data_IF_300615154424
#
_entry.id   IF_300615154424
#
_cell.length_a   1.000
_cell.length_b   1.000
_cell.length_c   1.000
_cell.angle_alpha   90.00
_cell.angle_beta   90.00
_cell.angle_gamma   90.00
#
_symmetry.space_group_name_H-M   'P 1'
#
loop_
_entity.id
_entity.type
_entity.pdbx_description
1 polymer ?
#
# COMPACT_ATOMS: atom_id res chain seq x y z
N UNK A 1 -18.28 16.58 3.47
CA UNK A 1 -17.40 17.37 2.65
C UNK A 1 -16.21 16.61 2.89
N UNK A 2 -15.59 16.02 1.60
CA UNK A 2 -14.02 15.47 1.37
C UNK A 2 -12.92 16.26 1.21
N UNK A 3 -11.81 15.87 1.94
CA UNK A 3 -10.36 16.38 1.82
C UNK A 3 -9.19 15.72 0.91
N UNK A 4 -9.17 16.47 -0.57
CA UNK A 4 -8.16 15.80 -1.27
C UNK A 4 -8.85 15.02 -2.38
N UNK A 5 -9.02 15.39 -3.71
CA UNK A 5 -9.55 15.20 -5.04
C UNK A 5 -8.43 13.61 -5.73
N UNK A 6 -7.76 13.31 -4.60
CA UNK A 6 -7.17 12.25 -4.97
C UNK A 6 -7.82 10.77 -5.34
N UNK A 7 -7.62 10.13 -5.92
CA UNK A 7 -8.29 8.49 -6.20
C UNK A 7 -9.16 7.95 -4.60
N UNK A 8 -8.33 8.00 -3.75
CA UNK A 8 -9.42 8.18 -2.35
C UNK A 8 -10.67 8.68 -2.10
N UNK A 9 -9.66 9.96 -2.34
CA UNK A 9 -10.99 10.69 -1.93
C UNK A 9 -12.18 10.92 -2.91
N UNK A 10 -12.01 10.60 -4.04
CA UNK A 10 -12.72 10.57 -5.21
C UNK A 10 -13.49 9.75 -4.76
N UNK A 11 -13.25 8.29 -4.68
CA UNK A 11 -14.01 7.34 -4.15
C UNK A 11 -14.68 7.08 -3.54
N UNK A 12 -14.18 7.65 -2.40
CA UNK A 12 -15.32 8.59 -1.03
C UNK A 12 -16.21 9.41 -1.35
N UNK A 13 -16.16 10.20 -2.14
CA UNK A 13 -17.07 10.92 -2.65
C UNK A 13 -18.25 10.59 -3.67
N UNK A 14 -17.55 9.69 -4.62
CA UNK A 14 -18.44 8.90 -5.45
C UNK A 14 -19.48 8.01 -4.51
N UNK A 15 -19.01 7.48 -3.68
CA UNK A 15 -19.58 5.85 -2.61
C UNK A 15 -20.84 7.06 -1.90
N UNK A 16 -20.54 8.01 -1.41
CA UNK A 16 -21.48 9.30 -0.48
C UNK A 16 -22.44 9.93 -1.44
N UNK A 17 -22.06 10.17 -2.70
CA UNK A 17 -23.34 10.61 -3.65
C UNK A 17 -24.07 9.39 -3.86
N UNK A 18 -23.28 8.05 -4.25
CA UNK A 18 -24.35 7.04 -4.98
C UNK A 18 -25.48 6.63 -3.53
N UNK A 19 -24.79 6.90 -1.82
CA UNK A 19 -25.81 6.84 -1.13
C UNK A 19 -27.34 8.05 -1.16
N UNK A 20 -26.94 8.82 -1.86
CA UNK A 20 -27.80 9.94 -1.91
C UNK A 20 -27.37 11.62 -0.89
N UNK A 21 -26.04 11.25 -0.38
CA UNK A 21 -25.60 12.15 0.58
C UNK A 21 -25.15 13.79 -0.94
N UNK A 22 -25.28 14.52 -0.25
CA UNK A 22 -24.59 15.96 -1.00
C UNK A 22 -23.19 15.92 -0.42
N UNK A 23 -22.33 15.88 -1.48
CA UNK A 23 -20.75 16.09 -1.14
C UNK A 23 -20.06 17.19 -1.85
N UNK A 24 -19.41 17.87 -1.13
CA UNK A 24 -18.47 18.42 -1.44
C UNK A 24 -16.71 18.46 -1.54
N UNK A 25 -15.90 18.02 -2.54
CA UNK A 25 -14.91 17.90 -2.51
C UNK A 25 -14.06 18.67 -3.00
N UNK A 26 -13.11 18.52 -1.95
CA UNK A 26 -12.23 20.12 -1.63
C UNK A 26 -10.27 19.68 -1.88
N UNK A 27 -9.63 20.23 -2.87
CA UNK A 27 -8.88 20.14 -3.03
C UNK A 27 -7.96 21.22 -2.97
N UNK A 28 -7.18 21.53 -2.81
CA UNK A 28 -6.05 22.49 -3.28
C UNK A 28 -5.32 22.73 -4.51
N UNK A 29 -5.67 21.86 -5.51
CA UNK A 29 -5.63 22.23 -6.74
C UNK A 29 -6.40 21.48 -7.59
N UNK A 30 -5.86 21.23 -8.98
CA UNK A 30 -6.27 19.96 -9.75
C UNK A 30 -6.46 18.79 -9.28
N UNK A 31 -7.84 18.06 -9.70
CA UNK A 31 -7.87 16.53 -8.97
C UNK A 31 -7.13 15.83 -9.49
N UNK A 32 -6.80 14.85 -8.77
CA UNK A 32 -5.78 14.30 -8.96
C UNK A 32 -4.64 14.36 -9.42
N UNK A 33 -3.59 15.54 -9.46
CA UNK A 33 -2.53 16.26 -8.96
C UNK A 33 -1.39 15.60 -8.45
N UNK A 34 -2.16 15.17 -7.31
CA UNK A 34 -1.40 15.16 -6.10
C UNK A 34 -0.36 13.54 -6.33
N UNK A 35 -0.31 12.59 -5.55
CA UNK A 35 0.05 11.39 -5.48
C UNK A 35 -0.35 10.39 -6.75
N UNK A 36 -1.70 10.48 -6.76
CA UNK A 36 -2.76 10.12 -7.91
C UNK A 36 -2.24 9.93 -9.22
N UNK A 37 -1.18 10.79 -9.70
CA UNK A 37 -0.87 11.62 -10.96
C UNK A 37 0.57 10.58 -10.92
N UNK A 38 1.17 10.14 -10.29
CA UNK A 38 2.53 9.81 -10.41
C UNK A 38 2.36 8.31 -9.79
N UNK A 39 1.50 7.73 -10.18
CA UNK A 39 1.16 6.62 -9.53
C UNK A 39 1.34 5.45 -10.46
N UNK A 40 1.58 4.14 -10.00
CA UNK A 40 2.13 3.18 -10.71
C UNK A 40 0.42 2.26 -11.76
N UNK A 41 -0.92 3.04 -11.97
CA UNK A 41 -1.75 3.10 -12.07
C UNK A 41 -2.30 1.30 -11.87
N UNK A 42 -1.35 0.43 -11.00
CA UNK A 42 -2.13 -0.93 -10.34
C UNK A 42 -2.79 -1.45 -9.18
N UNK A 43 -3.40 -1.95 -9.16
CA UNK A 43 -4.41 -2.40 -8.04
C UNK A 43 -3.38 -3.95 -7.41
N UNK A 44 -2.95 -3.49 -6.31
CA UNK A 44 -2.30 -4.68 -5.75
C UNK A 44 -3.47 -5.28 -5.39
N UNK A 45 -3.49 -6.88 -5.93
CA UNK A 45 -4.85 -7.64 -5.13
C UNK A 45 -3.39 -8.47 -4.09
N UNK A 46 -2.72 -8.47 -4.00
CA UNK A 46 -1.50 -9.49 -3.00
C UNK A 46 -1.23 -8.42 -2.07
N UNK A 47 -1.13 -8.95 -0.35
CA UNK A 47 -0.36 -8.54 0.30
C UNK A 47 0.60 -9.79 0.99
N UNK A 48 1.78 -9.23 0.77
CA UNK A 48 2.92 -9.81 1.70
C UNK A 48 3.80 -9.10 2.34
N UNK A 49 3.98 -9.68 3.50
CA UNK A 49 4.41 -8.83 4.55
C UNK A 49 6.03 -9.20 4.26
N UNK A 50 6.90 -8.31 3.73
CA UNK A 50 8.34 -8.55 3.63
C UNK A 50 8.93 -8.30 5.04
N UNK A 51 8.66 -8.68 5.96
CA UNK A 51 9.28 -8.11 7.52
C UNK A 51 9.42 -10.28 7.60
N UNK A 52 9.36 -11.05 7.19
CA UNK A 52 9.38 -12.78 8.04
C UNK A 52 10.83 -12.87 7.55
N UNK A 53 11.04 -14.27 7.93
CA UNK A 53 12.18 -14.92 8.57
C UNK A 53 13.81 -14.74 7.49
N UNK A 54 12.92 -14.88 6.41
CA UNK A 54 13.73 -14.99 5.22
C UNK A 54 14.52 -13.45 5.30
N UNK A 55 13.98 -11.84 5.81
CA UNK A 55 14.65 -11.33 5.64
C UNK A 55 15.65 -10.45 6.89
N UNK A 56 15.07 -10.89 8.19
CA UNK A 56 15.78 -10.36 9.48
C UNK A 56 16.82 -11.63 9.84
N UNK A 57 17.25 -12.65 9.12
CA UNK A 57 17.73 -13.43 9.07
C UNK A 57 19.90 -13.14 8.07
N UNK A 58 19.29 -12.23 7.07
CA UNK A 58 20.29 -11.44 6.50
C UNK A 58 20.60 -10.10 6.75
N UNK A 59 20.16 -9.47 7.79
CA UNK A 59 20.43 -8.85 8.45
C UNK A 59 21.45 -8.45 9.00
N UNK A 60 21.94 -9.18 9.86
CA UNK A 60 23.44 -9.48 10.29
C UNK A 60 24.41 -9.30 9.26
N UNK A 61 23.84 -9.71 8.20
CA UNK A 61 24.79 -9.98 7.26
C UNK A 61 24.93 -8.71 6.53
N UNK A 62 23.96 -8.10 6.37
CA UNK A 62 23.91 -6.86 5.68
C UNK A 62 24.41 -5.38 6.48
N UNK A 63 24.45 -5.74 8.13
CA UNK A 63 25.04 -4.86 8.76
C UNK A 63 26.33 -4.31 9.29
N UNK A 64 27.11 -5.90 8.46
CA UNK A 64 28.15 -6.05 8.95
C UNK A 64 29.31 -5.62 6.68
N UNK A 65 28.38 -5.64 6.02
CA UNK A 65 28.87 -5.34 4.34
C UNK A 65 28.28 -3.74 4.01
N UNK A 66 29.37 -3.32 3.98
CA UNK A 66 29.74 -1.35 3.74
C UNK A 66 28.93 -1.03 2.57
N UNK A 67 28.66 -1.92 1.70
CA UNK A 67 27.35 -2.11 0.62
C UNK A 67 26.15 -2.67 0.73
N UNK A 68 25.94 -3.22 1.91
CA UNK A 68 25.23 -3.60 2.31
C UNK A 68 23.45 -3.16 2.14
N UNK A 69 22.55 -2.88 1.78
CA UNK A 69 21.22 -2.67 1.91
C UNK A 69 20.53 -2.16 3.42
N UNK A 70 21.14 -2.70 4.43
CA UNK A 70 20.70 -1.72 5.38
C UNK A 70 22.44 -1.21 6.28
N UNK A 71 22.13 -0.60 6.65
CA UNK A 71 23.31 0.60 7.68
C UNK A 71 22.90 1.53 8.68
N UNK A 72 23.63 0.74 9.96
CA UNK A 72 22.95 1.04 11.13
C UNK A 72 24.42 1.89 11.74
N UNK A 73 24.46 3.10 12.17
CA UNK A 73 25.09 3.83 13.04
C UNK A 73 25.23 2.86 14.37
N UNK A 74 26.69 2.48 14.62
CA UNK A 74 26.76 2.04 16.05
C UNK A 74 26.57 2.90 17.48
N UNK A 75 26.52 4.38 17.29
CA UNK A 75 25.51 4.94 18.43
C UNK A 75 24.25 4.82 18.61
N UNK A 76 23.59 5.37 17.11
CA UNK A 76 22.26 4.56 17.42
C UNK A 76 21.60 3.62 17.57
N UNK A 77 22.19 2.29 17.92
CA UNK A 77 21.85 0.76 17.63
C UNK A 77 21.33 0.55 18.90
N UNK A 78 21.37 1.10 19.89
CA UNK A 78 20.98 1.19 21.69
C UNK A 78 19.55 1.90 21.52
N UNK A 79 19.54 2.68 20.48
CA UNK A 79 18.46 3.93 20.33
C UNK A 79 17.09 2.84 19.83
N UNK A 80 17.68 2.27 18.28
CA UNK A 80 16.93 1.47 17.93
C UNK A 80 16.07 0.13 18.09
N UNK A 81 17.51 -0.36 19.00
CA UNK A 81 16.97 -1.50 19.84
C UNK A 81 15.57 -1.99 19.76
N UNK A 82 15.09 -1.54 20.66
CA UNK A 82 13.62 -1.61 21.28
C UNK A 82 12.57 -1.64 20.16
N UNK A 83 12.97 -0.65 19.19
CA UNK A 83 11.62 -1.06 17.98
C UNK A 83 12.07 -2.11 17.41
N UNK A 84 13.38 -2.21 17.14
CA UNK A 84 13.94 -3.53 16.26
C UNK A 84 13.59 -5.07 17.04
N UNK A 85 13.64 -4.62 18.20
CA UNK A 85 12.92 -6.62 18.32
C UNK A 85 11.57 -6.31 18.61
N UNK A 86 10.84 -5.13 18.61
CA UNK A 86 8.96 -5.24 17.79
C UNK A 86 9.20 -5.45 16.31
N UNK A 87 10.21 -5.01 15.42
CA UNK A 87 10.03 -5.66 14.22
C UNK A 87 9.92 -7.36 13.58
N UNK A 88 11.14 -7.57 14.65
CA UNK A 88 11.42 -8.59 14.93
C UNK A 88 10.18 -9.52 15.31
N UNK A 89 9.47 -9.27 16.32
CA UNK A 89 7.97 -10.10 16.93
C UNK A 89 6.76 -9.91 15.86
N UNK A 90 6.85 -8.71 15.16
CA UNK A 90 5.58 -8.90 14.14
C UNK A 90 6.35 -9.03 13.20
N UNK A 91 7.52 -10.04 12.73
CA UNK A 91 8.09 -10.87 11.59
C UNK A 91 7.87 -12.38 11.68
N UNK A 92 7.33 -12.63 12.85
CA UNK A 92 6.84 -13.74 13.40
C UNK A 92 6.23 -14.80 12.53
N UNK A 93 6.27 -16.14 11.98
CA UNK A 93 5.48 -16.83 10.82
C UNK A 93 3.90 -16.78 11.38
N UNK A 94 3.73 -16.71 12.28
CA UNK A 94 1.95 -16.90 13.13
C UNK A 94 1.77 -15.60 12.64
N UNK A 95 2.53 -14.35 13.33
CA UNK A 95 2.00 -12.67 13.38
C UNK A 95 1.77 -12.63 11.56
N UNK A 96 2.85 -12.98 11.11
CA UNK A 96 2.92 -12.63 9.61
C UNK A 96 1.82 -12.79 9.02
N UNK A 97 1.49 -14.36 9.35
CA UNK A 97 -0.19 -14.82 8.59
C UNK A 97 -1.33 -14.09 8.80
N UNK A 98 -1.33 -13.44 10.51
CA UNK A 98 -2.42 -12.96 10.83
C UNK A 98 -2.36 -11.44 10.29
N UNK A 99 -1.27 -10.61 10.08
CA UNK A 99 -1.20 -9.40 8.90
C UNK A 99 -1.26 -9.33 7.82
N UNK A 100 -1.40 -11.05 6.93
CA UNK A 100 -1.30 -10.82 5.92
C UNK A 100 -2.86 -10.98 5.15
N UNK A 101 -3.28 -12.16 6.22
CA UNK A 101 -4.63 -12.43 6.25
C UNK A 101 -5.79 -10.99 6.42
N UNK A 102 -5.22 -9.83 7.12
CA UNK A 102 -5.60 -8.91 7.52
C UNK A 102 -5.71 -7.60 6.65
N UNK A 103 -4.99 -8.19 5.69
CA UNK A 103 -4.18 -6.48 4.32
C UNK A 103 -5.07 -7.23 3.51
N UNK A 104 -4.97 -8.72 3.08
CA UNK A 104 -5.67 -9.31 1.94
C UNK A 104 -7.13 -9.46 2.34
N UNK A 105 -8.12 -9.25 3.77
CA UNK A 105 -9.05 -9.19 3.52
C UNK A 105 -9.33 -7.21 3.50
N UNK A 106 -8.66 -6.54 3.69
CA UNK A 106 -8.78 -4.77 3.24
C UNK A 106 -8.80 -4.61 1.93
N UNK A 107 -7.76 -5.53 0.96
CA UNK A 107 -8.00 -5.65 -0.34
C UNK A 107 -8.29 -6.31 -1.70
N UNK A 108 -9.50 -6.90 -0.97
CA UNK A 108 -10.06 -8.11 -1.84
C UNK A 108 -11.31 -7.84 -2.78
N UNK A 109 -11.81 -6.72 -2.22
CA UNK A 109 -13.15 -6.37 -2.38
C UNK A 109 -12.60 -4.78 -3.54
N UNK A 110 -11.16 -4.24 -3.61
CA UNK A 110 -10.69 -3.08 -3.98
C UNK A 110 -10.43 -3.11 -5.45
N UNK A 111 -10.11 -4.31 -5.83
CA UNK A 111 -10.81 -4.37 -7.61
C UNK A 111 -12.14 -4.18 -8.06
N UNK A 112 -13.38 -5.34 -7.60
CA UNK A 112 -14.32 -5.18 -7.93
C UNK A 112 -15.01 -3.77 -7.92
N UNK A 113 -15.02 -3.22 -6.62
CA UNK A 113 -15.44 -1.94 -5.78
C UNK A 113 -14.90 -1.02 -6.74
N UNK A 114 -13.78 -1.16 -7.57
CA UNK A 114 -12.84 0.05 -8.34
C UNK A 114 -13.77 -0.14 -9.63
N UNK A 115 -14.00 -1.70 -10.55
CA UNK A 115 -14.75 -2.01 -11.73
C UNK A 115 -15.92 -1.57 -11.45
N UNK A 116 -16.73 -1.79 -10.38
CA UNK A 116 -18.28 -1.07 -10.49
C UNK A 116 -18.42 0.37 -10.38
N UNK A 117 -17.17 1.12 -9.87
CA UNK A 117 -16.92 2.28 -10.11
C UNK A 117 -16.71 3.12 -11.41
N UNK A 118 -16.21 2.34 -11.90
CA UNK A 118 -15.88 2.66 -13.39
C UNK A 118 -16.68 2.69 -13.95
N UNK A 119 -17.71 1.01 -14.12
CA UNK A 119 -18.80 1.05 -14.40
C UNK A 119 -19.79 1.91 -14.92
N UNK A 120 -19.76 2.62 -13.37
CA UNK A 120 -21.03 3.59 -13.10
C UNK A 120 -20.79 5.19 -13.48
N UNK A 121 -19.30 5.60 -13.89
CA UNK A 121 -19.25 6.68 -14.40
C UNK A 121 -18.90 6.64 -15.84
N UNK A 122 -19.15 5.25 -16.51
CA UNK A 122 -19.23 5.05 -17.71
C UNK A 122 -17.89 5.27 -18.71
N UNK A 123 -16.67 4.63 -17.81
CA UNK A 123 -15.22 4.63 -18.29
C UNK A 123 -14.26 3.38 -17.52
N UNK A 124 -15.24 2.31 -17.88
CA UNK A 124 -14.58 0.84 -17.78
C UNK A 124 -13.11 0.27 -18.25
N UNK A 125 -13.02 1.43 -19.50
CA UNK A 125 -11.60 0.86 -20.60
C UNK A 125 -10.83 1.81 -20.37
N UNK A 126 -10.78 2.31 -19.02
CA UNK A 126 -9.35 2.76 -18.25
C UNK A 126 -8.91 1.86 -17.16
N UNK A 127 -9.33 0.61 -17.04
CA UNK A 127 -8.73 0.04 -16.66
C UNK A 127 -8.54 -1.77 -17.62
N UNK A 128 -7.17 -1.76 -17.83
CA UNK A 128 -7.04 -3.59 -18.40
C UNK A 128 -6.81 -4.41 -17.14
N UNK A 129 -7.19 -5.73 -17.54
CA UNK A 129 -7.00 -6.85 -16.80
C UNK A 129 -5.58 -7.37 -17.11
N UNK A 130 -5.06 -6.61 -17.96
CA UNK A 130 -3.31 -7.54 -18.38
C UNK A 130 -2.37 -7.16 -17.10
N UNK A 131 -1.82 -8.38 -16.71
CA UNK A 131 -1.43 -8.22 -15.09
C UNK A 131 0.38 -7.88 -15.75
N UNK A 132 1.06 -7.35 -14.74
CA UNK A 132 2.20 -6.62 -14.70
C UNK A 132 3.01 -7.75 -14.69
N UNK A 133 4.10 -8.15 -15.72
CA UNK A 133 5.24 -9.05 -15.62
C UNK A 133 6.63 -7.76 -15.09
N UNK A 134 7.04 -8.73 -13.79
CA UNK A 134 8.20 -8.17 -13.29
C UNK A 134 9.34 -9.24 -13.71
N UNK A 135 9.77 -8.65 -14.99
CA UNK A 135 11.35 -9.06 -14.80
C UNK A 135 12.50 -9.07 -13.99
N UNK A 136 12.98 -10.28 -13.39
CA UNK A 136 13.65 -10.26 -12.30
C UNK A 136 15.02 -10.99 -12.80
N UNK A 137 16.13 -9.71 -12.44
CA UNK A 137 17.78 -10.57 -12.90
C UNK A 137 18.31 -10.97 -11.72
#
# INVERSE_FOLDING_TARGET
AVVGAGVIGASIAFEMQRRGLDVTLIDKGEPGRGTSFGNMASIALDFAAGSGPSTWKKIPGWLLDPEGPVWLRPSYAARMLPWFLRFLAAGRPSRLREIEDAGMRLSNRALGDFKEMLEAIGAPELMTEEGCLAIYE
#
